data_IF_143445846240
#
_entry.id   IF_143445846240
#
_cell.length_a   1.000
_cell.length_b   1.000
_cell.length_c   1.000
_cell.angle_alpha   90.00
_cell.angle_beta   90.00
_cell.angle_gamma   90.00
#
_symmetry.space_group_name_H-M   'P 1'
#
loop_
_entity.id
_entity.type
_entity.pdbx_description
1 polymer ?
#
# COMPACT_ATOMS: atom_id res chain seq x y z
N UNK A 1 -12.29 -18.78 22.81
CA UNK A 1 -13.05 -18.22 21.24
C UNK A 1 -13.39 -16.77 22.11
N UNK A 2 -12.60 -16.19 20.41
CA UNK A 2 -12.70 -14.82 20.17
C UNK A 2 -14.16 -13.98 20.04
N UNK A 3 -14.85 -13.41 20.77
CA UNK A 3 -16.17 -12.23 20.62
C UNK A 3 -16.54 -12.77 19.46
N UNK A 4 -17.64 -13.28 18.46
CA UNK A 4 -18.44 -13.09 17.52
C UNK A 4 -18.94 -11.52 17.61
N UNK A 5 -18.26 -10.59 17.47
CA UNK A 5 -18.39 -9.45 16.74
C UNK A 5 -18.76 -9.79 15.56
N UNK A 6 -20.11 -9.12 15.03
CA UNK A 6 -20.46 -9.46 13.99
C UNK A 6 -20.37 -8.32 12.92
N UNK A 7 -19.27 -8.53 12.39
CA UNK A 7 -18.60 -7.52 11.60
C UNK A 7 -18.89 -7.16 10.52
N UNK A 8 -20.29 -6.24 10.44
CA UNK A 8 -20.56 -5.68 9.22
C UNK A 8 -20.10 -4.64 8.64
N UNK A 9 -19.44 -4.82 7.79
CA UNK A 9 -18.55 -3.70 7.09
C UNK A 9 -19.78 -3.00 6.12
N UNK A 10 -19.39 -1.67 6.85
CA UNK A 10 -21.12 -0.58 6.06
C UNK A 10 -20.20 -0.01 4.42
N UNK A 11 -20.90 0.28 3.31
CA UNK A 11 -20.29 0.67 2.32
C UNK A 11 -19.72 2.17 2.37
N UNK A 12 -20.28 3.18 3.50
CA UNK A 12 -19.32 3.87 3.90
C UNK A 12 -18.68 4.09 4.71
N UNK A 13 -18.00 3.16 5.31
CA UNK A 13 -16.81 2.10 5.69
C UNK A 13 -15.53 2.60 4.56
N UNK A 14 -15.87 2.28 3.53
CA UNK A 14 -15.01 1.83 2.30
C UNK A 14 -14.13 3.07 2.24
N UNK A 15 -12.92 2.81 1.39
CA UNK A 15 -12.10 4.00 0.98
C UNK A 15 -12.77 4.70 0.11
N UNK A 16 -12.75 5.51 -0.53
CA UNK A 16 -13.04 6.79 -1.52
C UNK A 16 -11.61 7.04 -2.08
N UNK A 17 -11.81 7.09 -3.50
CA UNK A 17 -10.64 7.42 -4.47
C UNK A 17 -11.38 8.26 -5.91
N UNK A 18 -10.66 9.46 -6.12
CA UNK A 18 -11.12 10.41 -7.38
C UNK A 18 -10.20 9.76 -8.91
N UNK A 19 -9.24 8.77 -8.43
CA UNK A 19 -8.81 8.28 -9.63
C UNK A 19 -7.03 9.02 -9.51
N UNK A 20 -6.97 9.87 -8.65
CA UNK A 20 -5.27 10.51 -8.89
C UNK A 20 -4.84 9.60 -8.97
N UNK A 21 -3.70 9.72 -10.00
CA UNK A 21 -2.87 8.33 -9.71
C UNK A 21 -1.75 8.39 -8.79
N UNK A 22 -1.22 9.78 -8.25
CA UNK A 22 -0.47 9.54 -7.09
C UNK A 22 -1.76 8.75 -5.54
N UNK A 23 -2.23 8.96 -5.87
CA UNK A 23 -3.27 8.65 -4.09
C UNK A 23 -3.38 6.85 -4.34
N UNK A 24 -3.08 6.24 -5.78
CA UNK A 24 -3.53 4.91 -5.80
C UNK A 24 -2.83 3.89 -4.97
N UNK A 25 -1.73 3.75 -4.84
CA UNK A 25 -0.63 2.99 -4.22
C UNK A 25 -1.63 3.06 -2.52
N UNK A 26 -1.99 4.51 -2.08
CA UNK A 26 -2.76 4.56 -0.51
C UNK A 26 -3.76 3.94 -0.40
N UNK A 27 -4.57 3.89 -1.63
CA UNK A 27 -5.93 3.61 -2.17
C UNK A 27 -5.92 2.02 -1.80
N UNK A 28 -4.94 1.39 -2.98
CA UNK A 28 -4.84 0.08 -2.93
C UNK A 28 -4.67 -0.74 -1.38
N UNK A 29 -3.94 0.03 -1.26
CA UNK A 29 -3.11 -0.27 0.42
C UNK A 29 -4.05 -0.55 1.26
N UNK A 30 -5.73 0.48 1.62
CA UNK A 30 -6.24 0.68 2.59
C UNK A 30 -7.79 -0.48 2.17
N UNK A 31 -7.69 -0.70 0.48
CA UNK A 31 -8.74 -1.50 0.19
C UNK A 31 -8.08 -2.83 0.59
N UNK A 32 -6.81 -3.34 0.47
CA UNK A 32 -5.86 -4.55 0.75
C UNK A 32 -6.20 -4.97 2.52
N UNK A 33 -5.97 -3.59 3.07
CA UNK A 33 -6.15 -3.94 4.73
C UNK A 33 -7.71 -4.64 5.12
N UNK A 34 -8.62 -3.96 4.06
CA UNK A 34 -9.98 -4.43 4.64
C UNK A 34 -10.18 -5.60 4.35
N UNK A 35 -9.67 -5.84 2.81
CA UNK A 35 -9.58 -7.26 3.04
C UNK A 35 -9.45 -8.30 3.77
N UNK A 36 -8.19 -8.36 4.81
CA UNK A 36 -7.29 -8.95 5.55
C UNK A 36 -8.32 -9.16 6.74
N UNK A 37 -9.26 -8.77 7.15
CA UNK A 37 -10.56 -9.33 7.62
C UNK A 37 -10.81 -10.52 7.20
N UNK A 38 -10.97 -11.26 6.12
CA UNK A 38 -11.20 -12.39 5.36
C UNK A 38 -12.41 -12.59 5.36
N UNK A 39 -13.09 -13.90 5.63
CA UNK A 39 -14.21 -13.88 5.15
C UNK A 39 -14.47 -14.09 3.79
N UNK A 40 -15.80 -13.50 4.17
CA UNK A 40 -16.56 -13.01 2.14
C UNK A 40 -16.62 -11.63 2.11
N UNK A 41 -15.23 -10.90 2.74
CA UNK A 41 -15.32 -9.57 2.60
C UNK A 41 -14.16 -9.25 1.48
N UNK A 42 -13.25 -10.07 0.86
CA UNK A 42 -12.69 -9.57 -0.34
C UNK A 42 -13.52 -9.69 -1.86
N UNK A 43 -14.87 -10.74 -1.48
CA UNK A 43 -15.94 -10.29 -2.70
C UNK A 43 -16.50 -9.08 -2.44
N UNK A 44 -16.92 -9.18 -1.17
CA UNK A 44 -18.32 -7.89 -0.63
C UNK A 44 -17.44 -6.68 -1.49
N UNK A 45 -15.94 -6.63 -1.00
CA UNK A 45 -14.97 -5.27 -1.58
C UNK A 45 -15.12 -4.96 -3.22
N UNK A 46 -15.06 -6.07 -3.60
CA UNK A 46 -15.18 -6.39 -5.44
C UNK A 46 -16.27 -5.82 -5.63
N UNK A 47 -17.47 -6.10 -4.98
CA UNK A 47 -18.50 -5.69 -5.44
C UNK A 47 -19.10 -3.90 -5.12
N UNK A 48 -18.90 -3.86 -3.97
CA UNK A 48 -18.76 -2.37 -3.69
C UNK A 48 -18.18 -1.55 -3.68
N UNK A 49 -16.64 -1.43 -4.19
CA UNK A 49 -15.42 -0.19 -4.48
C UNK A 49 -15.64 0.79 -5.67
N UNK A 50 -16.67 0.26 -6.46
CA UNK A 50 -17.05 0.86 -7.50
C UNK A 50 -18.20 1.91 -6.91
N UNK A 51 -18.61 1.97 -6.04
CA UNK A 51 -19.95 2.85 -5.66
C UNK A 51 -18.87 3.99 -4.65
N UNK A 52 -18.09 3.59 -4.31
CA UNK A 52 -16.89 5.05 -3.60
C UNK A 52 -15.61 5.19 -4.42
N UNK A 53 -15.63 5.33 -5.97
CA UNK A 53 -15.10 5.81 -7.03
C UNK A 53 -16.32 7.02 -6.76
N UNK A 54 -15.26 8.19 -6.20
CA UNK A 54 -15.91 10.10 -6.18
C UNK A 54 -16.78 9.98 -7.35
N UNK A 55 -18.12 10.90 -7.38
CA UNK A 55 -18.38 11.24 -8.78
C UNK A 55 -18.13 11.75 -9.38
N UNK A 56 -18.32 12.16 -10.51
CA UNK A 56 -18.12 12.92 -11.70
C UNK A 56 -16.32 12.52 -11.83
N UNK A 57 -15.86 11.98 -11.12
CA UNK A 57 -14.10 11.74 -11.33
C UNK A 57 -14.19 10.57 -12.88
N UNK A 58 -12.58 11.02 -13.15
CA UNK A 58 -12.75 10.08 -14.38
C UNK A 58 -12.73 9.03 -14.27
N UNK A 59 -12.20 7.89 -13.26
CA UNK A 59 -12.21 6.83 -12.63
C UNK A 59 -13.77 6.20 -12.39
N UNK A 60 -14.53 6.75 -11.90
CA UNK A 60 -15.53 6.60 -12.17
C UNK A 60 -16.56 6.25 -13.33
N UNK A 61 -16.37 7.38 -14.05
CA UNK A 61 -16.87 7.48 -15.43
C UNK A 61 -16.21 6.51 -16.35
N UNK A 62 -14.79 5.90 -16.42
CA UNK A 62 -13.70 5.18 -16.91
C UNK A 62 -14.69 3.89 -16.54
N UNK A 63 -14.99 3.59 -15.36
CA UNK A 63 -15.70 2.33 -14.94
C UNK A 63 -16.80 1.91 -15.53
N UNK A 64 -17.85 2.86 -15.54
CA UNK A 64 -19.12 2.74 -16.09
C UNK A 64 -19.01 2.58 -17.40
N UNK A 65 -18.40 3.05 -18.35
CA UNK A 65 -18.49 2.74 -19.78
C UNK A 65 -17.35 1.64 -20.25
N UNK A 66 -17.19 0.97 -19.11
CA UNK A 66 -16.45 -0.16 -19.42
C UNK A 66 -18.01 -1.49 -20.18
N UNK A 67 -17.39 -2.92 -20.76
CA UNK A 67 -18.74 -3.25 -20.92
C UNK A 67 -18.70 -4.42 -19.87
N UNK A 68 -20.26 -4.81 -19.50
CA UNK A 68 -20.73 -5.68 -18.56
C UNK A 68 -19.87 -6.41 -17.91
N UNK A 69 -19.49 -7.39 -18.85
CA UNK A 69 -18.29 -8.76 -18.41
C UNK A 69 -17.18 -8.50 -17.82
N UNK A 70 -16.74 -7.22 -18.34
CA UNK A 70 -15.97 -6.42 -17.72
C UNK A 70 -15.84 -5.89 -16.30
N UNK A 71 -17.30 -5.12 -16.32
CA UNK A 71 -17.29 -4.83 -14.31
C UNK A 71 -17.54 -5.85 -13.94
N UNK A 72 -18.34 -6.50 -14.13
CA UNK A 72 -18.55 -8.21 -13.42
C UNK A 72 -17.30 -8.69 -12.98
N UNK A 73 -16.68 -8.76 -13.99
CA UNK A 73 -15.28 -9.64 -13.76
C UNK A 73 -14.28 -8.87 -12.77
N UNK A 74 -14.26 -7.54 -12.62
CA UNK A 74 -14.01 -6.78 -11.58
C UNK A 74 -14.57 -6.68 -10.08
N UNK A 75 -16.21 -6.89 -10.25
CA UNK A 75 -16.75 -6.26 -9.60
C UNK A 75 -16.77 -8.03 -8.46
N UNK A 76 -16.29 -8.96 -9.31
CA UNK A 76 -16.44 -10.67 -8.44
C UNK A 76 -15.05 -10.50 -6.82
N UNK A 77 -14.13 -9.70 -7.03
CA UNK A 77 -13.36 -9.61 -5.86
C UNK A 77 -12.90 -8.79 -6.37
N UNK A 78 -12.13 -8.26 -4.66
CA UNK A 78 -11.13 -7.12 -4.56
C UNK A 78 -9.93 -7.11 -5.46
N UNK A 79 -9.00 -8.18 -5.86
CA UNK A 79 -7.74 -8.49 -6.66
C UNK A 79 -8.27 -7.86 -7.99
N UNK A 80 -9.62 -8.34 -8.52
CA UNK A 80 -9.95 -8.17 -9.88
C UNK A 80 -10.21 -6.77 -10.05
N UNK A 81 -10.73 -5.90 -9.36
CA UNK A 81 -10.90 -4.64 -8.71
C UNK A 81 -9.62 -3.86 -9.37
N UNK A 82 -9.04 -4.17 -8.05
CA UNK A 82 -7.36 -3.12 -8.37
C UNK A 82 -6.63 -3.64 -9.15
N UNK A 83 -6.96 -4.62 -10.00
CA UNK A 83 -6.03 -5.54 -11.19
C UNK A 83 -6.29 -4.55 -12.14
N UNK A 84 -8.22 -4.57 -12.58
CA UNK A 84 -8.97 -4.08 -13.14
C UNK A 84 -8.24 -2.42 -13.76
N UNK A 85 -8.47 -1.59 -13.00
CA UNK A 85 -8.68 -0.58 -12.17
C UNK A 85 -6.45 -0.04 -12.64
N UNK A 86 -5.49 -1.14 -12.05
CA UNK A 86 -4.27 -0.94 -13.06
C UNK A 86 -3.69 -1.33 -14.00
N UNK A 87 -4.60 -1.95 -14.67
CA UNK A 87 -4.53 -2.07 -16.06
C UNK A 87 -5.37 -1.67 -17.11
N UNK A 88 -6.46 -0.76 -16.69
CA UNK A 88 -6.96 -0.37 -17.35
C UNK A 88 -7.13 0.94 -17.26
N UNK A 89 -6.86 1.38 -15.98
CA UNK A 89 -7.35 2.77 -15.83
C UNK A 89 -6.25 3.63 -15.72
N UNK A 90 -5.47 3.23 -15.31
CA UNK A 90 -3.89 3.66 -14.49
C UNK A 90 -2.68 3.36 -15.54
N UNK A 91 -2.96 2.35 -16.48
CA UNK A 91 -2.02 1.40 -17.42
C UNK A 91 -0.71 1.84 -17.02
N UNK A 92 -0.37 1.00 -18.18
CA UNK A 92 1.43 0.60 -17.85
C UNK A 92 2.19 1.68 -17.83
N UNK A 93 1.86 2.84 -17.96
CA UNK A 93 2.55 4.29 -17.53
C UNK A 93 2.88 4.89 -16.38
N UNK A 94 1.82 4.29 -15.50
CA UNK A 94 1.35 4.65 -14.48
C UNK A 94 2.22 3.51 -13.51
N UNK A 95 2.37 2.14 -13.62
CA UNK A 95 3.40 0.81 -13.35
C UNK A 95 4.63 1.52 -13.29
N UNK A 96 5.00 1.83 -14.79
CA UNK A 96 6.50 2.31 -14.94
C UNK A 96 6.97 3.40 -13.84
N UNK A 97 6.06 4.59 -13.63
CA UNK A 97 6.27 6.00 -12.81
C UNK A 97 5.75 5.52 -11.56
N UNK A 98 5.12 4.58 -11.19
CA UNK A 98 5.38 4.17 -9.39
C UNK A 98 6.66 2.92 -9.15
N UNK A 99 7.45 2.87 -10.30
CA UNK A 99 8.63 1.68 -10.17
C UNK A 99 9.28 2.88 -9.86
N UNK A 100 9.98 3.74 -10.92
CA UNK A 100 10.90 4.60 -10.84
C UNK A 100 10.92 5.37 -9.67
N UNK A 101 9.46 5.81 -9.17
CA UNK A 101 9.68 6.51 -7.71
C UNK A 101 10.01 5.93 -6.82
N UNK A 102 9.36 4.22 -6.16
CA UNK A 102 9.96 3.48 -5.62
C UNK A 102 11.79 3.52 -5.55
N UNK A 103 11.60 3.14 -6.55
CA UNK A 103 13.20 3.31 -6.73
C UNK A 103 13.70 4.74 -6.47
N UNK A 104 13.95 5.68 -6.22
CA UNK A 104 14.28 6.94 -5.97
C UNK A 104 13.95 7.40 -4.68
N UNK A 105 13.02 6.54 -3.93
CA UNK A 105 12.52 6.83 -2.57
C UNK A 105 13.98 7.06 -1.89
N UNK A 106 13.91 8.32 -1.21
CA UNK A 106 14.85 8.46 -0.12
C UNK A 106 14.24 9.00 1.26
N UNK A 107 15.31 8.77 2.59
CA UNK A 107 14.54 8.97 3.41
C UNK A 107 14.38 10.89 3.57
N UNK A 108 13.58 11.76 3.76
CA UNK A 108 13.93 12.99 3.88
C UNK A 108 14.02 13.70 2.66
N UNK A 109 12.95 12.85 1.53
CA UNK A 109 13.04 13.55 -0.02
C UNK A 109 11.70 14.66 0.06
N UNK A 110 11.82 15.31 -1.57
CA UNK A 110 11.16 16.09 -1.70
C UNK A 110 9.39 16.12 -1.26
N UNK A 111 8.87 16.36 -0.09
CA UNK A 111 7.41 16.15 0.24
C UNK A 111 7.27 15.31 1.33
N UNK A 112 8.43 15.30 1.73
CA UNK A 112 8.61 14.28 2.82
C UNK A 112 9.80 14.38 3.89
N UNK A 113 9.80 15.79 4.00
CA UNK A 113 11.26 16.77 4.69
C UNK A 113 11.66 16.36 6.00
N UNK A 114 10.09 16.07 6.58
CA UNK A 114 9.74 16.32 7.84
C UNK A 114 9.51 15.09 8.55
N UNK A 115 10.19 13.44 7.52
CA UNK A 115 9.76 12.50 7.70
C UNK A 115 10.39 11.83 8.88
N UNK A 116 9.82 11.08 10.02
CA UNK A 116 10.47 10.37 11.14
C UNK A 116 10.90 8.89 10.31
N UNK A 117 11.89 8.34 10.63
CA UNK A 117 12.65 6.91 10.80
C UNK A 117 11.37 6.00 10.28
N UNK A 118 10.22 5.89 11.41
CA UNK A 118 9.36 5.44 11.44
C UNK A 118 8.55 5.34 10.57
N UNK A 119 8.40 6.85 9.85
CA UNK A 119 7.37 7.03 8.60
C UNK A 119 7.77 6.48 7.74
N UNK A 120 9.28 6.60 7.57
CA UNK A 120 10.23 6.24 6.11
C UNK A 120 9.50 4.97 5.81
N UNK A 121 9.87 3.99 6.87
CA UNK A 121 10.11 2.60 6.86
C UNK A 121 8.18 2.36 6.70
N UNK A 122 7.97 2.87 6.91
CA UNK A 122 6.13 2.60 6.80
C UNK A 122 6.09 2.98 5.39
N UNK A 123 6.27 3.86 4.95
CA UNK A 123 5.96 4.48 3.28
C UNK A 123 6.32 3.38 2.01
N UNK A 124 7.85 2.74 2.58
CA UNK A 124 8.56 1.97 2.00
C UNK A 124 7.63 0.60 1.97
N UNK A 125 7.27 0.12 3.23
CA UNK A 125 6.52 -0.99 3.42
C UNK A 125 5.09 -0.70 2.65
N UNK A 126 4.40 -0.12 2.69
CA UNK A 126 2.94 0.06 1.67
C UNK A 126 3.91 -0.06 0.05
N UNK A 127 4.44 0.68 -0.40
CA UNK A 127 5.18 0.41 -1.86
C UNK A 127 5.68 -0.70 -1.91
N UNK A 128 6.52 -1.45 -0.89
CA UNK A 128 7.28 -2.70 -1.03
C UNK A 128 5.79 -3.61 -1.35
N UNK A 129 4.72 -3.64 -1.09
CA UNK A 129 3.46 -4.88 -0.71
C UNK A 129 2.69 -4.49 -1.78
N UNK A 130 2.72 -3.53 -2.26
CA UNK A 130 2.18 -2.83 -3.36
C UNK A 130 2.84 -3.09 -5.02
N UNK A 131 3.62 -2.80 -5.17
CA UNK A 131 4.61 -2.99 -6.05
C UNK A 131 5.45 -4.15 -6.44
N UNK A 132 5.91 -4.86 -5.63
CA UNK A 132 7.21 -6.03 -5.53
C UNK A 132 5.87 -7.48 -4.97
N UNK A 133 6.30 -8.73 -5.77
CA UNK A 133 5.96 -10.03 -5.58
C UNK A 133 7.00 -10.22 -4.31
N UNK A 134 7.34 -10.18 -3.00
CA UNK A 134 7.59 -10.53 -2.13
C UNK A 134 6.72 -11.14 -0.99
N UNK A 135 7.14 -12.22 0.04
CA UNK A 135 6.78 -12.53 1.37
C UNK A 135 6.64 -11.62 2.12
N UNK A 136 5.09 -11.19 2.27
CA UNK A 136 4.62 -10.04 3.31
C UNK A 136 5.09 -10.18 4.94
N UNK A 137 6.06 -9.18 4.95
CA UNK A 137 6.65 -9.36 6.52
C UNK A 137 8.17 -10.17 6.44
N UNK A 138 8.28 -10.71 5.77
CA UNK A 138 9.67 -11.63 5.25
C UNK A 138 11.32 -10.66 5.28
N UNK A 139 12.10 -12.02 5.36
CA UNK A 139 13.27 -11.26 5.33
C UNK A 139 13.75 -10.08 3.93
N UNK A 140 13.08 -11.02 2.74
CA UNK A 140 13.45 -10.12 1.82
C UNK A 140 12.69 -8.72 1.37
N UNK A 141 11.61 -8.88 2.34
CA UNK A 141 10.79 -7.34 2.47
C UNK A 141 11.30 -6.28 3.18
N UNK A 142 12.16 -7.07 4.47
CA UNK A 142 12.98 -6.23 5.40
C UNK A 142 14.54 -5.34 4.28
N UNK A 143 15.09 -6.45 3.43
CA UNK A 143 15.95 -6.47 2.56
C UNK A 143 15.61 -4.79 1.48
N UNK A 144 14.56 -4.96 1.41
CA UNK A 144 13.92 -3.92 -0.17
C UNK A 144 13.49 -2.93 0.42
N UNK A 145 13.02 -2.92 1.70
CA UNK A 145 12.51 -1.37 3.16
C UNK A 145 13.99 -0.79 2.42
N UNK A 146 14.88 -1.40 3.68
CA UNK A 146 16.43 -0.97 3.63
C UNK A 146 16.91 -0.54 2.99
N UNK A 147 16.57 -1.18 1.91
CA UNK A 147 17.90 -0.87 0.20
C UNK A 147 17.80 0.88 0.20
N UNK A 148 16.81 1.38 0.63
CA UNK A 148 16.69 3.25 0.44
C UNK A 148 16.71 3.99 1.77
N UNK A 149 17.44 3.22 2.80
CA UNK A 149 17.83 3.56 3.96
C UNK A 149 18.92 4.13 3.71
N UNK A 150 19.20 5.71 4.98
CA UNK A 150 20.69 5.58 5.46
C UNK A 150 21.61 4.63 5.47
N UNK A 151 22.69 4.72 4.79
CA UNK A 151 23.81 3.61 5.04
C UNK A 151 24.13 3.35 6.45
N UNK A 152 24.19 4.70 7.21
CA UNK A 152 24.36 4.64 8.98
C UNK A 152 23.66 4.33 9.92
N UNK A 153 22.32 3.95 9.03
CA UNK A 153 21.34 2.91 9.84
C UNK A 153 21.72 1.83 10.11
N UNK A 154 22.47 1.31 9.33
CA UNK A 154 22.78 -0.46 9.67
C UNK A 154 23.45 -0.64 10.87
N UNK A 155 24.41 -0.06 11.06
CA UNK A 155 25.23 -0.74 12.20
C UNK A 155 24.18 -0.56 13.51
N UNK A 156 23.27 1.26 13.58
CA UNK A 156 22.05 1.17 14.51
C UNK A 156 21.26 -0.04 14.71
N UNK A 157 20.37 -0.38 14.04
CA UNK A 157 19.51 -1.15 14.02
C UNK A 157 20.21 -2.61 13.91
N UNK A 158 21.14 -3.09 13.51
CA UNK A 158 21.88 -4.24 13.57
C UNK A 158 21.40 -5.23 12.29
N UNK A 159 20.82 -4.49 11.16
CA UNK A 159 19.77 -4.57 10.53
C UNK A 159 20.15 -6.23 10.00
N UNK A 160 21.09 -6.75 9.90
CA UNK A 160 22.00 -8.47 9.68
C UNK A 160 21.05 -9.54 10.72
N UNK A 161 20.47 -9.13 12.05
CA UNK A 161 19.83 -10.06 12.85
C UNK A 161 18.31 -9.38 13.21
N UNK A 162 17.93 -8.61 12.30
CA UNK A 162 16.06 -8.26 11.77
C UNK A 162 15.40 -9.74 10.84
N UNK A 163 14.53 -10.36 11.95
CA UNK A 163 14.31 -11.48 11.00
C UNK A 163 13.08 -11.09 9.85
N UNK A 164 11.65 -9.84 10.60
CA UNK A 164 10.86 -9.49 9.63
C UNK A 164 10.64 -8.28 9.94
N UNK A 165 9.74 -7.67 8.97
CA UNK A 165 9.02 -6.25 8.81
C UNK A 165 9.08 -6.06 10.44
N UNK A 166 8.08 -6.67 11.38
CA UNK A 166 7.37 -6.22 12.87
C UNK A 166 8.71 -5.72 13.63
N UNK A 167 9.85 -7.13 13.63
CA UNK A 167 11.28 -6.37 14.05
C UNK A 167 11.86 -5.48 13.46
N UNK A 168 11.57 -4.78 12.52
CA UNK A 168 12.34 -3.90 11.70
C UNK A 168 11.44 -2.55 12.28
N UNK A 169 10.33 -2.70 12.29
CA UNK A 169 9.29 -1.20 12.87
C UNK A 169 9.44 -1.24 14.61
N UNK A 170 9.81 -2.14 15.11
CA UNK A 170 10.12 -2.32 16.70
C UNK A 170 11.67 -1.35 16.85
N UNK A 171 12.79 -1.67 16.15
CA UNK A 171 13.75 -1.28 16.35
C UNK A 171 14.16 -0.01 15.99
N UNK A 172 13.27 0.43 14.48
CA UNK A 172 13.17 1.65 14.07
C UNK A 172 12.96 2.33 15.07
N UNK A 173 11.76 2.03 15.67
CA UNK A 173 10.92 3.18 16.74
C UNK A 173 11.84 3.32 17.73
N UNK A 174 12.68 2.25 18.10
CA UNK A 174 13.20 2.23 19.81
C UNK A 174 14.37 3.26 19.25
N UNK A 175 15.14 3.05 18.20
CA UNK A 175 16.04 3.72 17.90
C UNK A 175 16.59 5.69 17.30
N UNK A 176 14.66 5.45 16.93
CA UNK A 176 14.54 6.91 16.38
C UNK A 176 15.42 8.29 16.26
N UNK A 177 15.63 8.59 17.47
CA UNK A 177 16.56 9.83 18.07
C UNK A 177 18.20 9.58 17.42
N UNK A 178 18.33 8.40 17.72
CA UNK A 178 19.93 8.32 17.05
C UNK A 178 20.01 7.91 15.38
N UNK A 179 18.62 7.05 14.88
CA UNK A 179 18.71 7.26 13.21
C UNK A 179 18.48 8.49 12.79
N UNK A 180 17.95 9.26 13.68
CA UNK A 180 17.87 11.26 13.23
C UNK A 180 19.32 11.60 13.16
N UNK A 181 20.42 11.40 14.18
CA UNK A 181 21.54 12.18 14.70
C UNK A 181 22.63 11.55 13.99
N UNK A 182 22.28 10.36 13.01
CA UNK A 182 23.34 9.62 12.37
C UNK A 182 23.07 10.16 10.67
N UNK A 183 21.79 10.64 10.58
CA UNK A 183 21.56 11.33 9.17
C UNK A 183 21.71 12.67 8.99
N UNK A 184 21.99 13.26 9.74
CA UNK A 184 22.74 14.83 9.92
C UNK A 184 24.41 14.37 9.22
#
# INVERSE_FOLDING_TARGET
MPPSMKTELKVEQLPEWDGNHWTAIEYFWQVQQLAYLGGWIPEALGYWLWFRLKEGSTVKKWFVTLPVTHQSYMRSHYLKFLKGVKDGFLGQRWQLKMNNYYNSQSFCERNHERESPSDFVIRRIIYTRMLLTVDVGGPLEVFYIMRKAPISWGPILLISSIKDSSELYSRVTEHEEALLEAYQ
#
